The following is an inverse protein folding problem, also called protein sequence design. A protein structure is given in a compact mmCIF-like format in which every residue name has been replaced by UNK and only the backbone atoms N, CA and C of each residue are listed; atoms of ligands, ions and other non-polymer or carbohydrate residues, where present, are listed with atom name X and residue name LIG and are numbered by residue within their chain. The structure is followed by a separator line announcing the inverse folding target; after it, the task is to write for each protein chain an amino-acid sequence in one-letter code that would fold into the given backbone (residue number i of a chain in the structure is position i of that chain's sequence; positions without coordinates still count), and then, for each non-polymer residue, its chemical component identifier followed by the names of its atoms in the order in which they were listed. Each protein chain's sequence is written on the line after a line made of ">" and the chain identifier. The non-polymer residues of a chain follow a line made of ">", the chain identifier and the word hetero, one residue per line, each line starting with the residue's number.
data_IF_415772248547
#
_entry.id   IF_415772248547
#
_cell.length_a   1.000
_cell.length_b   1.000
_cell.length_c   1.000
_cell.angle_alpha   90.00
_cell.angle_beta   90.00
_cell.angle_gamma   90.00
#
_symmetry.space_group_name_H-M   'P 1'
#
loop_
_entity.id
_entity.type
_entity.pdbx_description
1 polymer ?
#
# COMPACT_ATOMS: atom_id res chain seq x y z
N UNK A 1 20.02 -54.61 -48.05
CA UNK A 1 18.93 -54.20 -47.85
C UNK A 1 18.79 -53.57 -46.06
N UNK A 2 18.70 -52.49 -46.02
CA UNK A 2 18.48 -52.07 -44.93
C UNK A 2 19.94 -51.59 -44.01
N UNK A 3 20.30 -50.42 -44.00
CA UNK A 3 20.45 -49.41 -43.15
C UNK A 3 19.66 -49.47 -41.83
N UNK A 4 20.48 -48.66 -40.69
CA UNK A 4 21.83 -47.75 -40.81
C UNK A 4 21.01 -47.27 -39.34
N UNK A 5 22.79 -46.59 -38.40
CA UNK A 5 22.73 -45.62 -37.85
C UNK A 5 22.21 -45.74 -36.50
N UNK A 6 22.28 -44.95 -35.25
CA UNK A 6 23.64 -44.59 -34.44
C UNK A 6 23.41 -44.32 -33.03
N UNK A 7 24.72 -44.69 -32.69
CA UNK A 7 24.97 -43.76 -31.19
C UNK A 7 23.73 -43.46 -30.22
N UNK A 8 23.76 -43.91 -29.01
CA UNK A 8 23.11 -43.64 -27.98
C UNK A 8 24.07 -42.95 -27.50
N UNK A 9 24.91 -41.60 -27.57
CA UNK A 9 25.63 -40.69 -26.15
C UNK A 9 24.63 -39.83 -25.57
N UNK A 10 24.87 -40.51 -24.10
CA UNK A 10 24.42 -40.13 -22.97
C UNK A 10 24.95 -38.46 -23.18
N UNK A 11 23.94 -37.88 -22.99
CA UNK A 11 23.64 -36.14 -22.56
C UNK A 11 22.75 -36.29 -21.61
N UNK A 12 23.14 -36.29 -20.33
CA UNK A 12 22.44 -35.94 -19.41
C UNK A 12 22.69 -34.74 -18.97
N UNK A 13 21.41 -33.36 -19.40
CA UNK A 13 21.97 -32.45 -18.99
C UNK A 13 22.60 -32.13 -17.74
N UNK A 14 22.96 -31.22 -17.41
CA UNK A 14 23.47 -30.47 -16.10
C UNK A 14 22.12 -28.95 -16.27
N UNK A 15 21.21 -29.42 -16.46
CA UNK A 15 19.81 -28.37 -16.20
C UNK A 15 20.11 -28.37 -14.47
N UNK A 16 20.55 -26.95 -14.29
CA UNK A 16 20.54 -26.47 -12.95
C UNK A 16 18.55 -26.05 -12.96
N UNK A 17 18.18 -26.66 -11.93
CA UNK A 17 16.47 -25.88 -11.78
C UNK A 17 16.50 -24.62 -11.29
N UNK A 18 16.36 -23.96 -11.59
CA UNK A 18 16.23 -22.39 -11.93
C UNK A 18 14.88 -22.24 -10.97
N UNK A 19 14.98 -22.18 -9.14
CA UNK A 19 13.53 -22.48 -8.26
C UNK A 19 13.14 -21.04 -8.51
N UNK A 20 12.05 -20.50 -9.25
CA UNK A 20 11.52 -19.54 -9.40
C UNK A 20 10.55 -19.25 -8.08
N UNK A 21 10.98 -17.88 -7.38
CA UNK A 21 9.92 -17.36 -6.57
C UNK A 21 8.66 -18.04 -6.51
N UNK A 22 7.81 -18.70 -5.79
CA UNK A 22 7.14 -19.01 -5.51
C UNK A 22 5.82 -17.56 -4.97
N UNK A 23 4.84 -17.04 -5.61
CA UNK A 23 4.26 -16.32 -5.63
C UNK A 23 3.72 -16.48 -4.06
N UNK A 24 3.95 -15.88 -3.32
CA UNK A 24 3.39 -15.37 -2.05
C UNK A 24 2.07 -16.50 -2.20
N UNK A 25 1.08 -17.31 -1.32
CA UNK A 25 0.07 -17.38 -1.21
C UNK A 25 -1.00 -16.35 -1.24
N UNK A 26 -1.96 -16.67 -1.61
CA UNK A 26 -3.13 -15.27 -2.01
C UNK A 26 -3.65 -14.96 -0.71
N UNK A 27 -3.73 -16.33 0.28
CA UNK A 27 -4.40 -15.96 2.01
C UNK A 27 -3.29 -15.79 2.79
N UNK A 28 -1.89 -15.29 2.74
CA UNK A 28 -0.93 -14.85 3.22
C UNK A 28 -1.22 -13.07 3.05
N UNK A 29 -1.69 -12.68 4.65
CA UNK A 29 -2.18 -11.09 5.04
C UNK A 29 -1.02 -10.28 4.91
N UNK A 30 -0.71 -9.15 4.00
CA UNK A 30 -0.05 -8.06 4.28
C UNK A 30 0.91 -7.94 5.64
N UNK A 31 2.23 -8.08 5.53
CA UNK A 31 2.77 -7.70 6.79
C UNK A 31 2.83 -6.21 6.71
N UNK A 32 1.77 -5.71 7.95
CA UNK A 32 1.75 -4.18 8.04
C UNK A 32 2.23 -4.26 9.77
N UNK A 33 3.04 -3.03 9.41
CA UNK A 33 3.78 -2.55 10.37
C UNK A 33 3.21 -1.44 10.89
N UNK A 34 3.05 -0.36 11.80
CA UNK A 34 2.80 1.00 12.13
C UNK A 34 3.54 0.98 13.53
N UNK A 35 4.16 2.11 13.09
CA UNK A 35 5.61 2.18 14.49
C UNK A 35 4.94 3.76 14.48
N UNK A 36 5.89 4.23 15.78
CA UNK A 36 6.01 5.67 16.14
C UNK A 36 4.74 6.27 16.62
N UNK A 37 3.77 5.28 17.07
CA UNK A 37 2.52 5.80 18.24
C UNK A 37 3.24 5.75 19.50
N UNK A 38 2.21 7.05 19.93
CA UNK A 38 2.48 7.33 21.35
C UNK A 38 4.12 8.55 21.59
N UNK A 39 4.65 8.68 20.46
CA UNK A 39 5.81 9.64 20.03
C UNK A 39 5.84 10.80 20.92
N UNK A 40 6.39 11.93 21.36
CA UNK A 40 6.62 13.14 21.04
C UNK A 40 6.77 13.68 19.74
N UNK A 41 5.69 15.04 19.29
CA UNK A 41 5.55 15.43 18.48
C UNK A 41 7.20 16.16 17.93
N UNK A 42 8.37 16.65 18.77
CA UNK A 42 9.19 17.43 18.70
C UNK A 42 10.07 16.29 18.25
N UNK A 43 10.55 14.79 18.88
CA UNK A 43 11.20 13.62 18.72
C UNK A 43 10.71 13.14 17.19
N UNK A 44 9.41 13.08 17.32
CA UNK A 44 9.42 12.29 15.66
C UNK A 44 9.52 13.26 14.25
N UNK A 45 10.03 14.44 14.73
CA UNK A 45 9.87 15.49 13.09
C UNK A 45 11.60 14.57 12.75
N UNK A 46 12.32 14.32 13.54
CA UNK A 46 13.61 14.26 13.04
C UNK A 46 13.66 12.78 12.25
N UNK A 47 13.08 12.19 13.42
CA UNK A 47 12.87 10.67 12.86
C UNK A 47 11.98 10.26 11.92
N UNK A 48 11.07 10.87 11.81
CA UNK A 48 10.37 10.78 10.02
C UNK A 48 10.84 10.99 8.98
N UNK A 49 12.30 12.01 8.73
CA UNK A 49 12.66 12.82 7.93
C UNK A 49 14.04 11.69 7.54
N UNK A 50 14.45 11.03 8.33
CA UNK A 50 14.95 9.67 8.40
C UNK A 50 14.20 8.73 7.49
N UNK A 51 13.32 8.30 8.36
CA UNK A 51 12.98 7.16 8.05
C UNK A 51 12.23 7.47 6.60
N UNK A 52 12.20 8.12 6.15
CA UNK A 52 11.27 8.48 4.26
C UNK A 52 12.84 8.01 3.52
N UNK A 53 14.07 9.00 4.12
CA UNK A 53 14.87 8.63 2.91
C UNK A 53 15.25 7.44 3.40
N UNK A 54 15.24 6.43 4.37
CA UNK A 54 15.79 5.45 4.53
C UNK A 54 14.63 4.35 3.70
N UNK A 55 13.20 4.79 3.16
CA UNK A 55 12.36 4.00 2.86
C UNK A 55 12.44 4.38 1.55
N UNK A 56 12.92 4.98 0.75
CA UNK A 56 13.27 5.12 -0.49
C UNK A 56 14.64 4.91 -1.22
N UNK A 57 15.35 4.59 -0.18
CA UNK A 57 16.63 4.01 -0.70
C UNK A 57 16.69 2.32 -0.80
N UNK A 58 15.28 2.08 0.40
CA UNK A 58 15.00 0.47 -0.18
C UNK A 58 14.17 0.49 -0.78
N UNK A 59 13.73 1.59 -2.07
CA UNK A 59 13.19 1.25 -3.04
C UNK A 59 11.31 1.39 -2.69
N UNK A 60 11.11 1.45 -1.50
CA UNK A 60 9.58 2.03 -0.92
C UNK A 60 8.51 3.11 -1.81
N UNK A 61 7.43 2.96 -2.18
CA UNK A 61 7.12 3.99 -2.82
C UNK A 61 6.14 4.65 -1.22
N UNK A 62 6.37 5.59 -1.59
CA UNK A 62 6.57 6.93 -0.21
C UNK A 62 5.50 7.61 -0.35
N UNK A 63 3.99 7.39 0.20
CA UNK A 63 3.04 8.17 0.31
C UNK A 63 2.23 8.89 1.55
N UNK A 64 2.41 10.42 1.28
CA UNK A 64 1.87 11.33 2.35
C UNK A 64 0.33 10.96 2.34
N UNK A 65 -0.67 11.26 3.69
CA UNK A 65 -1.85 11.12 3.41
C UNK A 65 -2.29 12.01 4.96
N UNK A 66 -3.55 13.18 4.20
CA UNK A 66 -4.14 13.76 4.97
C UNK A 66 -5.77 14.09 4.47
N UNK A 67 -6.41 13.99 5.98
CA UNK A 67 -8.05 14.29 5.70
C UNK A 67 -8.50 15.04 6.84
N UNK A 68 -9.43 16.26 6.25
CA UNK A 68 -10.18 16.61 7.30
C UNK A 68 -11.49 16.89 6.67
N UNK A 69 -11.90 17.34 8.02
CA UNK A 69 -13.43 17.46 7.57
C UNK A 69 -14.25 19.20 8.20
N UNK A 70 -14.81 19.89 7.57
CA UNK A 70 -15.22 21.14 8.16
C UNK A 70 -17.17 21.17 7.77
N UNK A 71 -17.94 20.83 8.99
CA UNK A 71 -19.20 21.14 9.15
C UNK A 71 -19.61 21.87 8.35
N UNK A 72 -20.87 21.79 7.80
CA UNK A 72 -21.71 22.52 6.74
C UNK A 72 -21.00 22.75 5.57
N UNK A 73 -19.70 22.34 5.22
CA UNK A 73 -18.99 22.48 3.77
C UNK A 73 -18.76 21.09 3.25
N UNK A 74 -18.07 19.98 4.27
CA UNK A 74 -17.99 18.44 3.55
C UNK A 74 -16.41 17.82 4.43
N UNK A 75 -15.89 17.29 3.58
CA UNK A 75 -15.06 16.30 3.86
C UNK A 75 -14.10 16.45 2.54
N UNK A 76 -12.48 16.21 2.65
CA UNK A 76 -11.58 16.20 1.62
C UNK A 76 -10.48 15.29 2.22
N UNK A 77 -9.94 14.14 1.37
CA UNK A 77 -8.97 13.07 1.35
C UNK A 77 -8.06 13.74 0.45
N UNK A 78 -6.62 13.42 1.39
CA UNK A 78 -5.62 13.11 -0.14
C UNK A 78 -4.62 11.97 -0.03
N UNK A 79 -3.90 12.18 -1.02
CA UNK A 79 -2.63 10.62 -1.04
C UNK A 79 -1.79 11.38 -1.93
N UNK A 80 -0.48 11.59 -1.22
CA UNK A 80 0.50 12.48 -2.09
C UNK A 80 1.35 11.74 -2.04
N UNK A 81 2.51 11.65 -3.60
CA UNK A 81 3.07 11.43 -3.86
C UNK A 81 4.50 12.01 -4.27
N UNK A 82 5.68 11.81 -4.50
CA UNK A 82 6.68 12.99 -5.00
C UNK A 82 6.09 13.30 -6.66
N UNK A 83 5.39 12.72 -7.59
CA UNK A 83 5.11 12.95 -8.52
C UNK A 83 3.81 12.83 -8.50
N UNK A 84 2.55 13.27 -7.87
CA UNK A 84 1.04 12.80 -7.92
C UNK A 84 0.70 13.08 -7.03
N UNK A 85 -0.52 13.62 -7.14
CA UNK A 85 -1.71 13.93 -6.31
C UNK A 85 -3.09 13.26 -6.43
N UNK A 86 -3.95 12.11 -5.22
CA UNK A 86 -4.72 11.63 -5.60
C UNK A 86 -5.62 12.19 -4.33
N UNK A 87 -6.65 12.52 -4.70
CA UNK A 87 -7.47 13.37 -3.72
C UNK A 87 -8.91 13.05 -4.62
N UNK A 88 -9.74 13.34 -3.11
CA UNK A 88 -11.57 13.31 -3.08
C UNK A 88 -12.06 14.14 -1.90
N UNK A 89 -12.76 14.75 -2.37
CA UNK A 89 -13.90 15.68 -1.67
C UNK A 89 -15.40 15.47 -1.81
N UNK A 90 -15.89 15.32 -0.73
CA UNK A 90 -17.16 15.14 -0.52
C UNK A 90 -18.11 16.28 -0.08
N UNK A 91 -19.36 16.17 -0.54
CA UNK A 91 -20.16 17.18 0.07
C UNK A 91 -20.15 17.43 1.40
N UNK A 92 -21.07 18.17 2.32
CA UNK A 92 -21.98 18.41 3.32
C UNK A 92 -22.41 16.84 3.76
N UNK A 93 -22.03 15.88 5.44
CA UNK A 93 -22.75 14.85 5.43
C UNK A 93 -22.67 14.78 6.71
N UNK A 94 -23.41 14.17 7.32
CA UNK A 94 -23.96 14.94 8.70
C UNK A 94 -23.48 13.27 9.14
N UNK A 95 -22.52 13.41 10.06
CA UNK A 95 -21.84 12.08 10.96
C UNK A 95 -20.56 11.28 10.52
N UNK A 96 -20.00 12.36 9.42
CA UNK A 96 -18.65 12.36 9.00
C UNK A 96 -17.45 12.46 9.87
N UNK A 97 -16.61 12.05 11.09
CA UNK A 97 -15.32 12.52 11.55
C UNK A 97 -13.90 12.81 11.12
N UNK A 98 -13.30 13.59 11.67
CA UNK A 98 -11.85 13.77 11.10
C UNK A 98 -11.32 12.74 11.56
N UNK A 99 -11.32 11.80 12.16
CA UNK A 99 -11.01 10.32 12.04
C UNK A 99 -11.21 9.49 10.61
N UNK A 100 -12.61 9.45 10.16
CA UNK A 100 -12.97 8.55 9.04
C UNK A 100 -12.52 9.25 8.01
N UNK A 101 -12.17 10.78 7.75
CA UNK A 101 -11.41 11.47 6.69
C UNK A 101 -10.37 11.24 6.48
N UNK A 102 -9.76 11.06 7.50
CA UNK A 102 -7.83 10.02 7.60
C UNK A 102 -7.86 9.25 7.55
N UNK A 103 -8.74 7.80 7.68
CA UNK A 103 -9.00 6.95 7.20
C UNK A 103 -9.06 6.47 5.21
N UNK A 104 -9.66 7.82 5.24
CA UNK A 104 -10.04 7.64 3.60
C UNK A 104 -8.67 8.21 2.95
N UNK A 105 -7.98 9.09 3.55
CA UNK A 105 -6.94 9.47 2.99
C UNK A 105 -5.77 7.69 2.52
N UNK A 106 -5.89 6.95 3.93
CA UNK A 106 -5.50 5.72 3.35
C UNK A 106 -5.69 5.18 2.64
N UNK A 107 -7.00 4.61 2.42
CA UNK A 107 -7.81 4.15 1.20
C UNK A 107 -7.43 4.53 0.27
N UNK A 108 -7.21 5.96 0.02
CA UNK A 108 -6.72 6.58 -1.16
C UNK A 108 -5.63 6.31 -1.88
N UNK A 109 -5.18 5.93 -0.29
CA UNK A 109 -3.21 5.86 -1.33
C UNK A 109 -2.81 4.47 -1.41
N UNK A 110 -3.73 3.57 -0.85
CA UNK A 110 -3.62 2.02 -1.36
C UNK A 110 -4.24 1.59 -2.42
N UNK A 111 -5.41 2.42 -3.13
CA UNK A 111 -5.81 2.38 -4.38
C UNK A 111 -5.06 2.55 -5.49
N UNK A 112 -4.23 3.92 -4.96
CA UNK A 112 -3.10 4.38 -5.66
C UNK A 112 -2.35 3.78 -5.95
N UNK A 113 -1.39 2.97 -5.15
CA UNK A 113 0.02 2.44 -5.19
C UNK A 113 -0.66 0.88 -5.82
N UNK A 114 -1.88 0.58 -5.82
CA UNK A 114 -2.46 -0.85 -6.58
C UNK A 114 -2.38 -0.99 -7.86
N UNK A 115 -3.09 0.85 -8.10
CA UNK A 115 -2.85 0.90 -9.86
C UNK A 115 -1.77 1.40 -10.05
N UNK A 116 -0.72 1.77 -9.61
CA UNK A 116 0.97 1.95 -10.19
C UNK A 116 1.68 1.08 -10.09
N UNK A 117 1.47 -0.66 -9.25
CA UNK A 117 2.04 -1.73 -9.31
C UNK A 117 1.36 -2.49 -10.23
N UNK A 118 0.19 -2.48 -11.17
CA UNK A 118 -0.47 -2.47 -11.93
C UNK A 118 0.16 -1.90 -13.35
N UNK A 119 0.40 -0.82 -13.30
CA UNK A 119 1.14 -0.29 -14.60
C UNK A 119 2.50 -0.33 -14.30
N UNK A 120 3.34 -0.65 -13.50
CA UNK A 120 4.29 -0.85 -13.04
C UNK A 120 5.30 -1.63 -12.11
N UNK A 121 5.13 -2.93 -12.07
CA UNK A 121 5.21 -4.05 -10.89
C UNK A 121 6.91 -4.21 -10.76
N UNK A 122 7.73 -3.39 -10.88
CA UNK A 122 8.97 -3.77 -10.99
C UNK A 122 9.45 -2.55 -10.04
N UNK A 123 9.01 -1.16 -9.88
CA UNK A 123 8.77 0.06 -9.63
C UNK A 123 9.32 0.09 -8.11
N UNK A 124 8.66 -0.81 -7.13
CA UNK A 124 8.66 -0.60 -5.72
C UNK A 124 8.66 -1.80 -5.25
N UNK A 125 9.10 -2.53 -4.48
CA UNK A 125 9.01 -3.72 -3.62
C UNK A 125 7.87 -3.18 -2.15
N UNK A 126 7.92 -2.01 -1.65
CA UNK A 126 7.52 -1.77 -0.57
C UNK A 126 6.28 -0.73 -0.44
N UNK A 127 5.55 -0.30 0.00
CA UNK A 127 4.60 0.49 0.27
C UNK A 127 4.93 1.41 1.60
N UNK A 128 5.69 2.37 1.66
CA UNK A 128 6.05 3.34 3.04
C UNK A 128 4.47 4.34 3.41
N UNK A 129 3.37 4.29 4.17
CA UNK A 129 2.16 5.64 4.31
C UNK A 129 2.86 6.12 5.83
N UNK A 130 3.00 7.69 5.21
CA UNK A 130 3.13 8.68 6.33
C UNK A 130 1.67 9.13 6.79
N UNK A 131 0.86 9.44 7.87
CA UNK A 131 -0.09 9.87 7.89
C UNK A 131 0.14 10.53 9.61
N UNK A 132 -0.63 11.85 9.87
CA UNK A 132 -0.81 12.08 11.17
C UNK A 132 -1.80 11.27 12.23
N UNK A 133 -2.97 10.57 11.29
CA UNK A 133 -3.78 10.14 12.76
C UNK A 133 -2.99 8.51 12.74
N UNK A 134 -3.40 9.06 14.14
CA UNK A 134 -2.40 7.52 14.80
C UNK A 134 -3.82 6.77 14.61
N UNK A 135 -5.34 6.92 14.71
CA UNK A 135 -6.70 6.02 14.72
C UNK A 135 -6.56 5.58 12.89
N UNK A 136 -6.17 6.40 12.41
CA UNK A 136 -6.26 5.79 10.96
C UNK A 136 -5.64 4.99 10.66
N UNK A 137 -3.99 5.23 10.99
CA UNK A 137 -3.02 3.81 10.98
C UNK A 137 -3.31 2.57 11.82
N UNK A 138 -4.24 2.62 13.25
CA UNK A 138 -4.51 1.57 13.83
C UNK A 138 -5.19 0.33 13.34
N UNK A 139 -6.45 1.44 12.46
CA UNK A 139 -7.40 1.14 11.47
C UNK A 139 -7.00 0.14 10.53
N UNK A 140 -5.34 0.57 9.85
CA UNK A 140 -4.97 -0.32 8.56
C UNK A 140 -4.35 -1.34 9.40
N UNK A 141 -3.69 -1.37 10.18
CA UNK A 141 -3.25 -2.59 10.59
C UNK A 141 -4.56 -3.63 11.32
N UNK A 142 -5.57 -3.29 11.61
CA UNK A 142 -6.28 -4.36 11.51
C UNK A 142 -7.71 -3.92 10.86
N UNK A 143 -7.36 -4.75 9.94
CA UNK A 143 -8.50 -4.60 9.19
C UNK A 143 -10.07 -5.21 9.12
N UNK A 144 -10.39 -6.49 10.23
CA UNK A 144 -11.24 -6.21 10.70
C UNK A 144 -11.50 -5.97 12.08
N UNK A 145 -12.51 -4.96 11.71
CA UNK A 145 -13.36 -4.38 12.65
C UNK A 145 -13.46 -2.61 13.19
N UNK A 146 -14.43 -1.92 13.72
CA UNK A 146 -16.12 -2.21 13.56
C UNK A 146 -16.50 -1.11 12.21
N UNK A 147 -17.88 -0.83 11.88
CA UNK A 147 -18.57 0.30 11.10
C UNK A 147 -18.12 1.15 9.73
N UNK A 148 -17.14 1.74 10.50
CA UNK A 148 -16.25 3.02 9.91
C UNK A 148 -15.65 2.70 8.74
N UNK A 149 -15.28 0.95 8.70
CA UNK A 149 -14.42 0.83 7.88
C UNK A 149 -15.57 0.20 6.52
N UNK A 150 -16.64 0.05 7.02
CA UNK A 150 -17.70 -0.52 5.55
C UNK A 150 -17.97 1.07 4.65
N UNK A 151 -17.29 2.26 4.97
CA UNK A 151 -17.57 3.45 4.32
C UNK A 151 -16.13 2.96 3.16
N UNK A 152 -14.69 2.40 3.71
CA UNK A 152 -13.95 1.84 3.13
C UNK A 152 -13.94 0.97 1.96
N UNK A 153 -14.78 -0.30 2.59
CA UNK A 153 -15.27 -1.68 1.64
C UNK A 153 -16.11 -0.93 0.76
N UNK A 154 -17.29 -0.23 0.94
CA UNK A 154 -17.96 0.70 -0.01
C UNK A 154 -17.41 1.69 -0.94
N UNK A 155 -16.72 1.99 -0.84
CA UNK A 155 -15.40 3.17 -1.36
C UNK A 155 -14.96 2.20 -2.23
N UNK A 156 -13.93 1.22 -2.16
CA UNK A 156 -13.40 0.31 -2.94
C UNK A 156 -13.77 -0.58 -3.80
N UNK A 157 -15.36 -1.16 -3.32
CA UNK A 157 -16.30 -1.56 -4.35
C UNK A 157 -16.71 -0.40 -5.41
N UNK A 158 -16.28 0.51 -5.38
CA UNK A 158 -16.61 1.72 -6.10
C UNK A 158 -15.54 1.98 -7.42
N UNK A 159 -14.71 2.14 -7.10
CA UNK A 159 -13.63 1.71 -8.00
C UNK A 159 -13.31 0.43 -8.50
N UNK A 160 -14.03 -0.03 -8.90
CA UNK A 160 -14.31 -1.84 -9.80
C UNK A 160 -14.37 -1.62 -10.97
#
# INVERSE_FOLDING_TARGET
>A
MTLGREELVLANNDAQETIYPHPDAPWKEPEIEVRNMGEDRTKIKEKVLEQIEMKKAEGACIIFTDGSFKDGVGAGAAAVTEQEVARHAYGPSEGISNNEVAAMGLAIALIYFRKRIQESPEDYSELAIFSDSQTALNLLAKPLQPTSLQYLARFLKKFQ
#
